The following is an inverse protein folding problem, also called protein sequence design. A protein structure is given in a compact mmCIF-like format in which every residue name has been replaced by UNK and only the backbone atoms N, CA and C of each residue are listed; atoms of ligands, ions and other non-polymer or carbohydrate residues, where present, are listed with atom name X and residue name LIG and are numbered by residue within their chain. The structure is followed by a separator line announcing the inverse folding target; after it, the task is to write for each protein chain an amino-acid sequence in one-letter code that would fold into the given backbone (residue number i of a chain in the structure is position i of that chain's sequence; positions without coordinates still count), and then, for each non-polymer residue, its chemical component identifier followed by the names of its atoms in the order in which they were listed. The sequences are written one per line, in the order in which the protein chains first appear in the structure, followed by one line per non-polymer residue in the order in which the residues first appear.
data_IF_773935106895
#
_entry.id   IF_773935106895
#
_cell.length_a   1.000
_cell.length_b   1.000
_cell.length_c   1.000
_cell.angle_alpha   90.00
_cell.angle_beta   90.00
_cell.angle_gamma   90.00
#
_symmetry.space_group_name_H-M   'P 1'
#
loop_
_entity.id
_entity.type
_entity.pdbx_description
1 polymer ?
#
# COMPACT_ATOMS: atom_id res chain seq x y z
N UNK A 1 -9.83 -12.09 21.49
CA UNK A 1 -10.70 -12.15 22.38
C UNK A 1 -10.23 -10.82 23.41
N UNK A 2 -10.79 -9.14 23.00
CA UNK A 2 -11.07 -7.87 23.47
C UNK A 2 -11.89 -8.55 25.12
N UNK A 3 -10.60 -8.34 25.89
CA UNK A 3 -11.13 -7.21 26.98
C UNK A 3 -10.91 -6.48 27.25
N UNK A 4 -11.96 -5.55 27.06
CA UNK A 4 -12.45 -4.25 27.10
C UNK A 4 -12.07 -4.13 28.74
N UNK A 5 -10.93 -3.67 28.92
CA UNK A 5 -10.34 -2.85 30.39
C UNK A 5 -10.08 -1.24 29.61
N UNK A 6 -10.53 -0.86 30.31
CA UNK A 6 -10.51 1.00 30.24
C UNK A 6 -11.56 1.60 29.49
N UNK A 7 -12.32 1.65 28.16
CA UNK A 7 -13.14 2.13 27.48
C UNK A 7 -14.32 1.85 27.45
N UNK A 8 -14.79 0.92 28.33
CA UNK A 8 -16.09 -0.14 28.10
C UNK A 8 -16.94 -0.29 28.44
N UNK A 9 -17.44 1.08 29.27
CA UNK A 9 -18.91 2.09 29.50
C UNK A 9 -19.10 2.87 28.38
N UNK A 10 -18.31 3.48 27.61
CA UNK A 10 -19.19 4.31 26.54
C UNK A 10 -19.24 3.84 25.48
N UNK A 11 -18.55 2.87 25.18
CA UNK A 11 -18.44 1.95 23.78
C UNK A 11 -19.11 0.93 23.90
N UNK A 12 -19.63 0.50 24.91
CA UNK A 12 -21.36 -0.67 25.22
C UNK A 12 -22.35 0.01 25.22
N UNK A 13 -21.95 1.06 25.43
CA UNK A 13 -23.63 2.39 25.35
C UNK A 13 -24.23 2.69 23.81
N UNK A 14 -22.72 3.22 23.29
CA UNK A 14 -22.65 3.54 22.20
C UNK A 14 -22.97 2.10 21.18
N UNK A 15 -22.44 0.76 21.39
CA UNK A 15 -22.98 -0.39 20.26
C UNK A 15 -24.39 -0.38 20.93
N UNK A 16 -24.74 -0.42 22.35
CA UNK A 16 -26.04 -0.58 22.79
C UNK A 16 -27.18 -0.09 22.00
N UNK A 17 -26.77 1.34 21.87
CA UNK A 17 -27.83 2.31 21.19
C UNK A 17 -27.91 2.01 19.88
N UNK A 18 -26.70 1.84 19.13
CA UNK A 18 -26.84 1.37 17.41
C UNK A 18 -27.75 -0.28 17.21
N UNK A 19 -27.74 -1.00 18.62
CA UNK A 19 -28.05 -2.04 17.81
C UNK A 19 -29.70 -1.81 18.63
N UNK A 20 -30.59 -0.90 18.17
CA UNK A 20 -31.95 -0.59 18.80
C UNK A 20 -32.01 -0.67 20.36
N UNK A 21 -30.87 -0.61 21.07
CA UNK A 21 -31.12 -0.86 22.36
C UNK A 21 -31.11 -2.11 23.25
N UNK A 22 -30.45 -2.52 22.40
CA UNK A 22 -30.22 -4.05 22.64
C UNK A 22 -28.84 -4.24 22.64
N UNK A 23 -28.75 -4.94 24.18
CA UNK A 23 -26.98 -4.69 24.75
C UNK A 23 -26.72 -6.58 23.73
N UNK A 24 -25.55 -5.91 22.81
CA UNK A 24 -24.75 -7.05 21.91
C UNK A 24 -24.18 -7.86 23.23
N UNK A 25 -24.74 -9.50 22.80
CA UNK A 25 -23.73 -10.68 24.02
C UNK A 25 -23.08 -10.92 23.16
N UNK A 26 -21.60 -10.89 24.00
CA UNK A 26 -20.49 -11.61 23.44
C UNK A 26 -20.06 -12.97 24.28
N UNK A 27 -20.69 -14.18 22.72
CA UNK A 27 -20.42 -15.61 23.25
C UNK A 27 -18.84 -15.65 22.98
N UNK A 28 -18.26 -15.79 24.51
CA UNK A 28 -16.52 -16.22 24.11
C UNK A 28 -16.09 -17.57 24.06
N UNK A 29 -17.23 -18.33 23.57
CA UNK A 29 -17.01 -19.92 22.52
C UNK A 29 -17.17 -19.92 21.39
N UNK A 30 -18.00 -18.41 21.10
CA UNK A 30 -18.11 -18.53 19.36
C UNK A 30 -17.27 -18.58 18.33
N UNK A 31 -17.27 -19.34 17.40
CA UNK A 31 -15.96 -19.52 16.30
C UNK A 31 -16.70 -18.56 15.43
N UNK A 32 -17.77 -17.78 15.41
CA UNK A 32 -18.26 -16.96 14.27
C UNK A 32 -18.41 -15.85 14.37
N UNK A 33 -17.59 -14.84 13.76
CA UNK A 33 -17.94 -13.67 13.46
C UNK A 33 -18.59 -13.27 12.81
N UNK A 34 -20.06 -12.92 13.53
CA UNK A 34 -21.36 -12.22 12.47
C UNK A 34 -21.19 -10.82 12.03
N UNK A 35 -20.92 -10.76 11.03
CA UNK A 35 -20.78 -9.32 10.05
C UNK A 35 -22.40 -9.03 9.63
N UNK A 36 -23.48 -9.13 10.03
CA UNK A 36 -24.88 -9.12 9.81
C UNK A 36 -25.59 -7.70 8.76
N UNK A 37 -24.63 -6.48 9.56
CA UNK A 37 -25.16 -5.38 9.29
C UNK A 37 -24.38 -4.16 8.53
N UNK A 38 -23.06 -5.04 8.06
CA UNK A 38 -21.56 -3.86 7.35
C UNK A 38 -22.63 -4.03 5.56
N UNK A 39 -22.71 -2.66 5.53
CA UNK A 39 -23.16 -1.98 3.91
C UNK A 39 -21.84 -2.98 3.20
N UNK A 40 -20.50 -3.33 3.40
CA UNK A 40 -19.92 -3.65 2.94
C UNK A 40 -19.60 -5.44 2.96
N UNK A 41 -19.91 -6.62 2.05
CA UNK A 41 -19.50 -7.59 2.02
C UNK A 41 -18.17 -7.69 2.30
N UNK A 42 -17.31 -8.20 3.18
CA UNK A 42 -16.46 -8.82 3.55
C UNK A 42 -15.31 -9.86 1.79
N UNK A 43 -14.95 -9.50 1.65
CA UNK A 43 -13.71 -10.26 0.61
C UNK A 43 -12.62 -9.93 0.62
N UNK A 44 -12.02 -10.85 0.18
CA UNK A 44 -10.66 -11.20 -0.27
C UNK A 44 -9.84 -11.97 -1.22
N UNK A 45 -10.49 -11.02 -2.65
CA UNK A 45 -10.31 -11.56 -3.96
C UNK A 45 -8.70 -10.57 -4.62
N UNK A 46 -8.05 -11.57 -5.02
CA UNK A 46 -6.82 -11.45 -6.02
C UNK A 46 -6.60 -12.32 -7.14
N UNK A 47 -7.13 -11.01 -8.33
CA UNK A 47 -6.33 -11.73 -9.64
C UNK A 47 -4.43 -11.37 -9.97
N UNK A 48 -3.79 -12.22 -10.66
CA UNK A 48 -2.58 -11.86 -10.69
C UNK A 48 -2.43 -12.73 -12.46
N UNK A 49 -1.74 -11.68 -12.87
CA UNK A 49 -1.43 -12.55 -14.32
C UNK A 49 0.05 -12.05 -14.85
N UNK A 50 0.97 -13.30 -15.03
CA UNK A 50 2.21 -12.76 -15.05
C UNK A 50 3.12 -13.55 -16.54
N UNK A 51 3.70 -13.27 -17.20
CA UNK A 51 4.47 -13.53 -18.11
C UNK A 51 5.96 -13.47 -18.05
N UNK A 52 6.37 -14.27 -18.71
CA UNK A 52 8.14 -14.33 -18.51
C UNK A 52 8.52 -14.77 -20.08
N UNK A 53 9.67 -14.33 -20.66
CA UNK A 53 10.04 -14.67 -21.88
C UNK A 53 11.60 -14.54 -21.95
N UNK A 54 12.41 -15.80 -22.31
CA UNK A 54 13.36 -15.84 -21.97
C UNK A 54 13.79 -16.47 -23.45
N UNK A 55 14.65 -15.42 -24.37
CA UNK A 55 14.71 -15.94 -25.69
C UNK A 55 17.02 -15.59 -25.30
N UNK A 56 17.10 -16.89 -25.85
CA UNK A 56 18.84 -17.34 -26.32
C UNK A 56 19.05 -16.85 -27.78
N UNK A 57 20.53 -16.23 -28.01
CA UNK A 57 20.93 -16.23 -29.44
C UNK A 57 22.24 -16.19 -29.52
N UNK A 58 22.76 -17.31 -29.95
CA UNK A 58 24.07 -17.49 -30.59
C UNK A 58 24.87 -16.62 -31.50
N UNK A 59 25.62 -15.92 -31.25
CA UNK A 59 26.37 -15.12 -32.13
C UNK A 59 27.47 -15.66 -32.59
N UNK A 60 27.89 -17.15 -32.09
CA UNK A 60 29.54 -17.36 -32.19
C UNK A 60 30.54 -16.17 -31.30
N UNK A 61 30.81 -15.64 -30.81
CA UNK A 61 31.75 -15.18 -30.17
C UNK A 61 30.90 -14.90 -28.38
N UNK A 62 29.49 -14.86 -28.46
CA UNK A 62 28.65 -14.10 -27.39
C UNK A 62 27.52 -15.35 -27.34
N UNK A 63 27.05 -15.33 -26.43
CA UNK A 63 25.09 -16.06 -26.52
C UNK A 63 24.83 -14.20 -25.55
N UNK A 64 24.23 -13.78 -26.95
CA UNK A 64 23.02 -12.79 -26.11
C UNK A 64 21.43 -13.37 -25.57
N UNK A 65 21.50 -13.03 -24.40
CA UNK A 65 20.40 -13.31 -23.23
C UNK A 65 19.56 -12.50 -23.53
N UNK A 66 18.02 -12.51 -23.26
CA UNK A 66 16.57 -11.46 -23.51
C UNK A 66 16.00 -12.06 -22.62
N UNK A 67 15.70 -11.71 -21.32
CA UNK A 67 14.85 -11.91 -20.54
C UNK A 67 13.77 -10.71 -20.47
N UNK A 68 12.45 -10.65 -20.59
CA UNK A 68 11.82 -10.00 -20.64
C UNK A 68 10.25 -10.59 -19.33
N UNK A 69 10.04 -9.52 -18.45
CA UNK A 69 9.41 -9.83 -17.37
C UNK A 69 7.63 -8.88 -17.47
N UNK A 70 6.33 -9.37 -17.41
CA UNK A 70 5.44 -8.70 -16.84
C UNK A 70 4.81 -9.52 -15.75
N UNK A 71 4.05 -8.46 -15.26
CA UNK A 71 3.01 -8.90 -14.24
C UNK A 71 1.62 -7.97 -13.93
N UNK A 72 0.67 -7.87 -14.09
CA UNK A 72 -0.77 -7.58 -13.92
C UNK A 72 -0.82 -7.85 -12.65
N UNK A 73 -1.65 -7.35 -11.76
CA UNK A 73 -2.70 -7.55 -10.35
C UNK A 73 -3.49 -6.68 -9.83
N UNK A 74 -4.32 -7.56 -9.78
CA UNK A 74 -5.73 -6.88 -8.80
C UNK A 74 -6.05 -7.30 -7.43
N UNK A 75 -5.96 -6.29 -6.47
CA UNK A 75 -6.34 -6.47 -5.02
C UNK A 75 -7.28 -5.87 -4.45
N UNK A 76 -8.70 -7.02 -4.64
CA UNK A 76 -9.71 -6.14 -3.47
C UNK A 76 -10.27 -7.19 -2.25
N UNK A 77 -10.14 -5.86 -1.54
CA UNK A 77 -10.08 -6.69 0.14
C UNK A 77 -11.21 -6.00 0.59
N UNK A 78 -12.15 -6.38 2.08
CA UNK A 78 -12.85 -5.83 2.42
C UNK A 78 -12.54 -6.64 3.96
N UNK A 79 -12.49 -6.12 5.08
CA UNK A 79 -12.77 -7.07 6.55
C UNK A 79 -13.45 -6.13 7.53
N UNK A 80 -14.74 -6.93 8.45
CA UNK A 80 -14.76 -6.30 9.35
C UNK A 80 -14.14 -6.32 10.49
N UNK A 81 -13.29 -5.03 11.10
CA UNK A 81 -11.94 -4.99 11.53
C UNK A 81 -13.06 -5.02 12.99
N UNK A 82 -13.75 -4.99 13.42
CA UNK A 82 -14.32 -4.66 14.99
C UNK A 82 -14.99 -6.03 14.99
N UNK A 83 -15.04 -6.82 14.04
CA UNK A 83 -15.70 -8.48 14.54
C UNK A 83 -17.41 -8.47 15.25
N UNK A 84 -17.67 -7.40 15.27
CA UNK A 84 -19.10 -7.27 16.31
C UNK A 84 -20.55 -7.70 15.14
N UNK A 85 -21.40 -7.85 15.72
CA UNK A 85 -22.49 -7.86 14.77
C UNK A 85 -23.68 -6.80 14.53
N UNK A 86 -22.50 -5.48 14.34
CA UNK A 86 -23.02 -3.98 14.44
C UNK A 86 -21.64 -3.31 13.54
N UNK A 87 -22.02 -2.28 11.98
CA UNK A 87 -21.20 -1.82 12.10
C UNK A 87 -20.60 -0.71 12.74
N UNK A 88 -19.24 -0.58 13.32
CA UNK A 88 -18.39 0.21 13.74
C UNK A 88 -17.15 0.88 13.01
N UNK A 89 -16.52 -0.28 12.67
CA UNK A 89 -15.53 -0.18 11.75
C UNK A 89 -15.23 -1.41 10.98
N UNK A 90 -15.37 -0.87 9.39
CA UNK A 90 -14.74 -1.56 8.28
C UNK A 90 -14.14 -0.95 8.27
N UNK A 91 -13.06 -2.16 7.02
CA UNK A 91 -11.39 -1.47 6.53
C UNK A 91 -11.41 -2.38 5.03
N UNK A 92 -11.50 -1.46 4.01
CA UNK A 92 -11.16 -2.40 2.37
C UNK A 92 -10.08 -1.39 2.02
N UNK A 93 -9.05 -2.22 0.88
CA UNK A 93 -8.28 -2.20 0.01
C UNK A 93 -8.64 -2.22 -1.52
N UNK A 94 -8.44 -1.59 -1.83
CA UNK A 94 -8.59 -1.99 -3.61
C UNK A 94 -7.47 -1.34 -4.17
N UNK A 95 -6.92 -2.53 -4.61
CA UNK A 95 -5.43 -2.02 -5.49
C UNK A 95 -5.17 -2.87 -6.58
N UNK A 96 -4.67 -1.80 -7.86
CA UNK A 96 -4.17 -2.39 -8.81
C UNK A 96 -2.66 -2.05 -9.26
N UNK A 97 -2.03 -3.14 -9.83
CA UNK A 97 -0.57 -2.64 -10.03
C UNK A 97 -0.32 -3.22 -11.56
N UNK A 98 0.71 -2.67 -11.87
CA UNK A 98 1.34 -3.26 -13.17
C UNK A 98 3.08 -3.56 -12.97
N UNK A 99 3.81 -4.00 -13.37
CA UNK A 99 5.28 -4.24 -13.28
C UNK A 99 5.74 -5.49 -14.66
N UNK A 100 7.04 -4.25 -15.36
CA UNK A 100 7.45 -4.44 -16.53
C UNK A 100 9.25 -4.48 -16.23
N UNK A 101 9.84 -5.67 -16.40
CA UNK A 101 11.45 -5.61 -16.92
C UNK A 101 11.14 -6.37 -18.34
N UNK A 102 12.78 -5.54 -18.00
CA UNK A 102 13.57 -5.95 -19.83
C UNK A 102 14.83 -6.00 -19.35
N UNK A 103 15.40 -7.39 -19.36
CA UNK A 103 17.69 -7.45 -18.79
C UNK A 103 17.70 -8.04 -20.64
N UNK A 104 18.77 -7.19 -21.07
CA UNK A 104 19.97 -8.11 -22.42
C UNK A 104 20.88 -8.18 -21.81
N UNK A 105 21.45 -9.12 -21.79
CA UNK A 105 23.47 -9.64 -21.80
C UNK A 105 23.63 -10.81 -22.68
N UNK A 106 24.94 -9.84 -22.56
CA UNK A 106 25.78 -10.93 -23.71
C UNK A 106 26.91 -11.61 -22.56
N UNK A 107 26.99 -12.68 -22.97
CA UNK A 107 28.34 -13.89 -21.93
C UNK A 107 29.27 -14.62 -23.31
N UNK A 108 30.10 -14.08 -23.11
CA UNK A 108 31.30 -14.64 -24.04
C UNK A 108 31.24 -16.57 -24.08
N UNK A 109 31.27 -16.72 -25.45
CA UNK A 109 31.23 -18.32 -25.76
C UNK A 109 32.92 -18.59 -25.84
N UNK A 110 33.98 -17.83 -25.54
CA UNK A 110 35.09 -18.01 -25.85
C UNK A 110 35.77 -19.42 -24.59
N UNK A 111 36.68 -19.79 -25.49
CA UNK A 111 37.55 -21.31 -24.21
C UNK A 111 38.78 -20.61 -24.00
N UNK A 112 39.13 -19.55 -23.94
CA UNK A 112 39.87 -18.35 -23.98
C UNK A 112 39.96 -18.20 -22.04
N UNK A 113 41.54 -17.69 -21.75
CA UNK A 113 41.14 -17.12 -20.63
C UNK A 113 40.43 -16.53 -19.84
N UNK A 114 39.73 -15.53 -20.78
CA UNK A 114 38.83 -14.64 -20.48
C UNK A 114 37.25 -14.78 -20.41
N UNK A 115 36.72 -14.83 -19.43
CA UNK A 115 35.25 -15.01 -19.42
C UNK A 115 34.59 -13.70 -19.04
N UNK A 116 33.69 -13.09 -20.46
CA UNK A 116 33.15 -12.31 -19.36
C UNK A 116 31.88 -11.97 -20.07
N UNK A 117 30.59 -11.66 -19.03
CA UNK A 117 29.26 -10.99 -19.07
C UNK A 117 29.05 -9.49 -19.19
N UNK A 118 28.17 -8.81 -20.07
CA UNK A 118 27.69 -7.68 -19.71
C UNK A 118 26.50 -7.68 -20.06
N UNK A 119 25.54 -6.49 -19.58
CA UNK A 119 24.45 -6.19 -19.32
C UNK A 119 23.33 -5.20 -19.43
N UNK A 120 22.23 -4.53 -19.67
CA UNK A 120 21.53 -3.60 -19.39
C UNK A 120 20.41 -3.76 -18.89
N UNK A 121 20.04 -3.51 -17.73
CA UNK A 121 18.34 -3.92 -17.16
C UNK A 121 17.18 -2.17 -17.16
N UNK A 122 16.13 -2.48 -17.46
CA UNK A 122 15.11 -1.61 -16.90
C UNK A 122 14.24 -2.27 -16.38
N UNK A 123 13.11 -1.46 -15.18
CA UNK A 123 12.25 -2.08 -14.93
C UNK A 123 11.10 -0.81 -14.88
N UNK A 124 9.79 -1.16 -14.50
CA UNK A 124 9.51 0.08 -14.20
C UNK A 124 8.18 -1.04 -13.61
N UNK A 125 7.43 0.05 -12.74
CA UNK A 125 6.25 -0.44 -11.57
C UNK A 125 5.51 0.82 -11.56
N UNK A 126 4.11 0.22 -11.58
CA UNK A 126 2.53 1.41 -11.42
C UNK A 126 1.85 0.95 -10.03
N UNK A 127 1.65 1.17 -8.85
CA UNK A 127 0.97 0.63 -8.07
C UNK A 127 -0.60 1.67 -7.82
N UNK A 128 -1.53 1.53 -7.67
CA UNK A 128 -2.41 2.41 -7.27
C UNK A 128 -3.28 1.48 -6.45
N UNK A 129 -3.72 2.53 -4.99
CA UNK A 129 -3.97 1.74 -3.88
C UNK A 129 -5.39 2.74 -3.45
N UNK A 130 -6.41 2.14 -3.21
CA UNK A 130 -7.50 2.98 -2.46
C UNK A 130 -7.92 2.16 -1.13
N UNK A 131 -7.70 2.89 -0.08
CA UNK A 131 -7.89 2.42 1.29
C UNK A 131 -8.64 3.01 1.94
N UNK A 132 -10.11 2.06 2.46
CA UNK A 132 -11.34 2.73 2.93
C UNK A 132 -10.91 1.91 4.30
N UNK A 133 -11.97 3.14 4.88
CA UNK A 133 -11.84 3.01 6.97
C UNK A 133 -13.49 3.75 6.47
N UNK A 134 -14.62 2.76 6.66
CA UNK A 134 -15.80 3.15 6.99
C UNK A 134 -15.69 2.96 8.37
N UNK A 135 -16.48 3.90 8.96
CA UNK A 135 -16.89 4.35 10.81
C UNK A 135 -18.61 4.29 10.93
N UNK A 136 -18.80 3.63 11.49
CA UNK A 136 -20.18 4.33 12.32
C UNK A 136 -19.61 5.91 12.70
N UNK A 137 -20.14 6.32 11.99
CA UNK A 137 -20.11 8.01 12.68
C UNK A 137 -21.23 8.36 14.24
N UNK A 138 -22.54 8.00 13.75
CA UNK A 138 -23.22 7.85 14.98
C UNK A 138 -22.77 7.46 16.23
N UNK A 139 -21.93 6.20 15.83
CA UNK A 139 -21.26 5.41 17.36
C UNK A 139 -20.17 6.51 18.47
N UNK A 140 -19.74 7.24 17.40
CA UNK A 140 -18.99 8.39 18.50
C UNK A 140 -20.04 9.39 18.70
N UNK A 141 -20.66 10.08 18.22
CA UNK A 141 -22.34 10.89 19.06
C UNK A 141 -22.43 10.23 20.08
N UNK A 142 -23.26 9.47 19.86
CA UNK A 142 -24.39 8.35 20.90
C UNK A 142 -23.10 8.08 22.09
N UNK A 143 -21.89 7.34 21.78
CA UNK A 143 -21.04 6.95 22.53
C UNK A 143 -20.89 8.25 23.38
N UNK A 144 -20.17 9.53 22.60
CA UNK A 144 -20.08 10.72 23.83
C UNK A 144 -21.13 11.84 24.17
N UNK A 145 -21.92 11.70 23.46
CA UNK A 145 -23.09 13.00 23.56
C UNK A 145 -24.44 12.68 23.96
N UNK A 146 -24.48 10.89 23.59
CA UNK A 146 -25.28 10.54 24.13
C UNK A 146 -26.96 10.86 22.70
N UNK A 147 -26.59 11.54 21.32
CA UNK A 147 -27.07 11.92 20.53
C UNK A 147 -26.69 11.49 19.28
N UNK A 148 -27.06 11.43 17.89
CA UNK A 148 -26.75 11.43 16.65
C UNK A 148 -25.82 12.13 16.92
N UNK A 149 -25.13 12.14 15.48
CA UNK A 149 -24.38 13.35 15.07
C UNK A 149 -25.52 14.24 14.27
N UNK A 150 -26.40 14.06 13.07
CA UNK A 150 -27.03 14.68 12.98
C UNK A 150 -27.99 15.46 14.21
N UNK A 151 -28.56 15.41 14.94
CA UNK A 151 -29.13 15.94 16.35
C UNK A 151 -27.84 16.89 17.03
N UNK A 152 -26.72 16.46 16.75
CA UNK A 152 -25.97 17.20 17.59
C UNK A 152 -25.58 18.32 16.95
N UNK A 153 -25.25 18.28 15.33
CA UNK A 153 -24.75 19.41 14.56
C UNK A 153 -26.03 20.26 14.54
N UNK A 154 -27.74 19.53 14.48
CA UNK A 154 -28.71 20.39 14.77
C UNK A 154 -28.43 21.21 15.41
N UNK A 155 -28.62 20.57 16.51
CA UNK A 155 -28.79 21.56 18.19
C UNK A 155 -27.60 22.61 18.38
N UNK A 156 -26.25 22.30 17.90
CA UNK A 156 -24.91 23.74 17.91
C UNK A 156 -25.41 24.46 16.47
N UNK A 157 -25.56 23.80 15.46
CA UNK A 157 -25.70 24.86 14.13
C UNK A 157 -27.06 25.62 14.88
N UNK A 158 -28.16 25.56 14.99
CA UNK A 158 -29.73 25.58 15.30
C UNK A 158 -29.62 26.71 16.23
N UNK A 159 -29.57 25.91 17.58
CA UNK A 159 -29.70 26.23 18.75
C UNK A 159 -28.88 27.18 19.72
N UNK A 160 -27.47 26.55 19.44
CA UNK A 160 -26.33 27.33 20.24
C UNK A 160 -25.72 28.35 19.47
N UNK A 161 -25.40 28.21 18.24
CA UNK A 161 -24.42 29.24 17.46
C UNK A 161 -25.27 30.00 16.48
N UNK A 162 -26.58 29.65 16.24
CA UNK A 162 -27.66 30.75 15.43
C UNK A 162 -27.55 30.47 14.48
N UNK A 163 -27.26 28.89 13.46
CA UNK A 163 -26.84 29.13 12.04
C UNK A 163 -25.55 29.04 12.00
N UNK A 164 -23.95 29.22 13.02
CA UNK A 164 -23.16 29.69 12.16
C UNK A 164 -22.33 28.84 12.97
N UNK A 165 -22.41 27.88 13.21
CA UNK A 165 -21.19 26.58 13.65
C UNK A 165 -20.55 26.05 12.70
N UNK A 166 -21.55 25.60 11.67
CA UNK A 166 -20.36 25.38 10.34
C UNK A 166 -19.09 26.34 9.88
N UNK A 167 -19.44 27.56 9.60
CA UNK A 167 -19.06 28.15 9.20
C UNK A 167 -17.47 28.57 10.32
N UNK A 168 -18.01 28.67 11.56
CA UNK A 168 -16.84 28.63 12.53
C UNK A 168 -15.91 27.03 12.83
N UNK A 169 -16.26 26.04 12.39
CA UNK A 169 -15.96 24.76 12.21
C UNK A 169 -14.88 25.07 10.72
N UNK A 170 -15.46 25.61 9.59
CA UNK A 170 -14.79 25.75 8.67
C UNK A 170 -13.67 27.06 8.93
N UNK A 171 -14.41 27.55 9.62
CA UNK A 171 -12.94 28.66 9.97
C UNK A 171 -11.31 28.16 10.79
N UNK A 172 -11.79 27.74 11.64
CA UNK A 172 -10.92 26.93 12.56
C UNK A 172 -10.17 26.08 12.45
N UNK A 173 -10.96 24.96 11.57
CA UNK A 173 -10.26 23.52 10.85
C UNK A 173 -9.80 23.54 9.07
N UNK A 174 -10.41 24.59 8.64
CA UNK A 174 -10.44 24.63 6.98
C UNK A 174 -10.81 23.62 6.49
N UNK A 175 -12.16 23.19 6.71
CA UNK A 175 -12.19 21.96 5.94
C UNK A 175 -13.35 22.15 5.56
N UNK A 176 -13.99 20.83 4.47
CA UNK A 176 -15.01 21.15 3.12
C UNK A 176 -16.60 21.10 4.01
N UNK A 177 -16.35 19.88 4.50
CA UNK A 177 -17.89 18.46 5.04
C UNK A 177 -17.87 18.90 6.54
N UNK A 178 -18.47 19.95 7.09
CA UNK A 178 -18.54 19.46 8.82
C UNK A 178 -20.04 18.76 8.86
N UNK A 179 -20.79 18.65 7.48
CA UNK A 179 -22.16 18.54 8.21
C UNK A 179 -22.25 16.26 7.98
N UNK A 180 -23.14 16.38 8.91
CA UNK A 180 -22.89 14.83 9.34
C UNK A 180 -23.20 13.75 8.40
N UNK A 181 -22.82 12.70 7.99
CA UNK A 181 -23.16 12.05 7.26
C UNK A 181 -25.02 11.54 7.50
N UNK A 182 -25.79 11.37 6.01
CA UNK A 182 -26.78 10.86 6.11
C UNK A 182 -27.21 9.54 6.40
N UNK A 183 -26.11 8.96 6.17
CA UNK A 183 -26.03 7.14 6.44
C UNK A 183 -25.86 7.14 8.00
N UNK A 184 -25.49 8.07 8.88
CA UNK A 184 -24.77 7.67 10.01
C UNK A 184 -23.19 6.95 10.10
N UNK A 185 -23.22 6.57 8.89
CA UNK A 185 -21.71 6.04 8.57
C UNK A 185 -20.68 7.11 7.55
N UNK A 186 -19.31 7.27 8.27
CA UNK A 186 -18.18 8.23 7.24
C UNK A 186 -17.33 7.03 6.73
N UNK A 187 -17.13 7.59 5.44
CA UNK A 187 -15.83 6.97 4.83
C UNK A 187 -15.09 7.72 4.78
N UNK A 188 -13.67 7.08 4.96
CA UNK A 188 -12.30 7.92 5.14
C UNK A 188 -11.71 7.07 3.95
N UNK A 189 -11.50 7.55 2.56
CA UNK A 189 -10.87 7.05 1.55
C UNK A 189 -9.15 7.89 1.54
N UNK A 190 -8.69 6.80 1.44
CA UNK A 190 -7.33 7.19 1.22
C UNK A 190 -6.94 6.97 -0.12
N UNK A 191 -6.39 7.60 -1.12
CA UNK A 191 -5.65 7.00 -2.44
C UNK A 191 -4.17 7.65 -2.67
N UNK A 192 -3.30 6.38 -2.93
CA UNK A 192 -2.05 6.17 -2.95
C UNK A 192 -1.86 5.68 -4.06
N UNK A 193 -0.66 6.60 -5.12
CA UNK A 193 0.28 6.30 -6.11
C UNK A 193 1.26 6.01 -5.95
N UNK A 194 1.83 4.97 -6.75
CA UNK A 194 3.29 4.67 -6.79
C UNK A 194 3.55 4.38 -7.91
N UNK A 195 4.65 5.05 -8.59
CA UNK A 195 5.62 4.89 -9.95
C UNK A 195 7.15 4.39 -9.64
N UNK A 196 7.34 3.73 -9.96
CA UNK A 196 9.01 3.17 -9.43
C UNK A 196 9.78 2.75 -10.94
N UNK A 197 10.57 3.51 -11.25
CA UNK A 197 11.39 2.87 -12.61
C UNK A 197 13.02 3.18 -11.91
N UNK A 198 13.51 1.94 -12.75
CA UNK A 198 15.18 1.51 -12.74
C UNK A 198 15.49 1.59 -13.90
N UNK A 199 17.34 1.76 -14.21
CA UNK A 199 17.61 0.95 -15.47
C UNK A 199 19.22 0.88 -14.35
N UNK A 200 19.84 -0.38 -14.88
CA UNK A 200 21.19 -0.57 -14.62
C UNK A 200 22.35 -0.67 -15.93
N UNK A 201 23.33 -0.57 -15.56
CA UNK A 201 24.30 -1.27 -16.75
C UNK A 201 25.35 -2.23 -16.12
N UNK A 202 26.06 -3.18 -16.30
CA UNK A 202 26.98 -4.06 -15.57
C UNK A 202 27.96 -4.97 -16.17
N UNK A 203 28.96 -4.90 -16.00
CA UNK A 203 30.40 -5.63 -16.41
C UNK A 203 30.65 -6.36 -15.37
N UNK A 204 31.50 -7.82 -15.82
CA UNK A 204 31.99 -8.73 -14.83
C UNK A 204 32.49 -9.44 -15.93
N UNK A 205 34.21 -9.54 -15.04
CA UNK A 205 34.93 -10.02 -16.04
C UNK A 205 35.92 -10.93 -15.34
N UNK A 206 35.91 -12.46 -15.67
CA UNK A 206 36.60 -13.88 -14.86
C UNK A 206 38.40 -13.64 -15.73
N UNK A 207 38.96 -13.97 -14.92
CA UNK A 207 40.55 -14.24 -15.99
C UNK A 207 40.89 -15.01 -14.98
N UNK A 208 41.40 -15.95 -16.08
CA UNK A 208 42.26 -17.40 -15.04
C UNK A 208 43.70 -16.68 -15.18
N UNK A 209 43.93 -16.07 -14.68
CA UNK A 209 46.01 -15.72 -14.21
C UNK A 209 46.73 -17.03 -14.65
N UNK A 210 46.43 -18.52 -14.03
CA UNK A 210 47.19 -19.32 -13.94
C UNK A 210 46.13 -20.71 -13.99
N UNK A 211 46.51 -21.41 -14.30
CA UNK A 211 45.67 -22.51 -13.85
C UNK A 211 45.29 -23.14 -12.47
N UNK A 212 45.76 -22.24 -11.58
CA UNK A 212 45.59 -22.18 -10.54
C UNK A 212 44.76 -21.21 -9.55
N UNK A 213 44.99 -19.94 -10.33
CA UNK A 213 44.43 -18.82 -9.74
C UNK A 213 44.12 -17.73 -11.21
N UNK A 214 42.69 -17.61 -10.45
CA UNK A 214 41.77 -16.77 -11.45
C UNK A 214 41.15 -15.27 -10.45
N UNK A 215 41.32 -14.14 -11.42
CA UNK A 215 40.51 -13.10 -11.03
C UNK A 215 39.18 -12.88 -11.41
N UNK A 216 38.30 -12.19 -10.37
CA UNK A 216 36.94 -11.86 -10.92
C UNK A 216 37.03 -10.40 -10.07
N UNK A 217 36.49 -9.39 -11.60
CA UNK A 217 36.28 -7.86 -11.35
C UNK A 217 34.76 -7.53 -11.67
N UNK A 218 33.53 -6.71 -11.24
CA UNK A 218 32.60 -6.43 -11.70
C UNK A 218 32.51 -5.59 -11.20
N UNK A 219 31.48 -5.04 -12.05
CA UNK A 219 31.51 -3.06 -11.79
C UNK A 219 29.89 -2.67 -12.28
N UNK A 220 28.75 -2.28 -11.29
CA UNK A 220 27.82 -2.19 -11.92
C UNK A 220 27.22 -0.98 -11.69
N UNK A 221 26.36 0.45 -12.39
CA UNK A 221 25.55 1.33 -12.12
C UNK A 221 24.66 0.94 -12.56
N UNK A 222 23.57 1.38 -11.29
CA UNK A 222 22.31 1.54 -10.90
C UNK A 222 21.58 3.15 -10.99
N UNK A 223 20.85 3.17 -11.29
CA UNK A 223 19.78 4.24 -11.22
C UNK A 223 18.22 3.53 -11.12
N UNK A 224 17.75 4.64 -9.77
CA UNK A 224 16.20 4.49 -9.13
C UNK A 224 15.83 5.46 -9.37
N UNK A 225 14.17 5.56 -9.72
CA UNK A 225 13.61 6.95 -9.00
C UNK A 225 12.52 6.13 -8.78
N UNK A 226 11.73 7.14 -7.82
CA UNK A 226 10.21 6.42 -7.10
C UNK A 226 9.52 7.77 -7.11
N UNK A 227 8.26 7.96 -7.48
CA UNK A 227 7.63 8.88 -7.35
C UNK A 227 6.22 8.26 -6.56
N UNK A 228 5.90 8.86 -5.50
CA UNK A 228 4.99 8.94 -4.76
C UNK A 228 3.58 9.52 -4.65
N UNK A 229 2.29 9.60 -4.78
CA UNK A 229 1.51 10.30 -4.31
C UNK A 229 0.01 9.84 -3.72
N UNK A 230 -0.17 10.59 -2.53
CA UNK A 230 -1.11 10.26 -1.64
C UNK A 230 -2.24 11.71 -2.17
N UNK A 231 -3.53 11.31 -1.88
CA UNK A 231 -4.65 12.17 -1.11
C UNK A 231 -5.38 11.37 -0.71
N UNK A 232 -6.64 12.08 0.31
CA UNK A 232 -7.53 11.99 1.44
C UNK A 232 -8.41 12.39 0.36
N UNK A 233 -9.26 11.45 -0.18
CA UNK A 233 -10.85 11.56 -1.32
C UNK A 233 -12.18 11.88 0.25
N UNK A 234 -12.54 13.19 0.05
CA UNK A 234 -13.84 13.63 0.29
C UNK A 234 -14.92 12.59 0.39
N UNK A 235 -15.62 12.48 1.55
CA UNK A 235 -16.58 11.44 1.60
C UNK A 235 -17.94 12.35 0.19
N UNK A 236 -18.69 11.65 -0.10
CA UNK A 236 -19.78 12.41 -1.10
C UNK A 236 -20.89 12.52 -0.18
N UNK A 237 -20.94 12.08 0.82
CA UNK A 237 -22.09 12.12 1.94
C UNK A 237 -21.85 13.05 3.26
N UNK A 238 -20.81 13.37 2.81
CA UNK A 238 -20.20 14.18 4.30
C UNK A 238 -19.93 13.32 5.45
N UNK A 239 -19.43 14.01 6.42
CA UNK A 239 -19.06 13.38 7.51
C UNK A 239 -18.42 14.71 8.47
N UNK A 240 -18.88 14.73 9.78
CA UNK A 240 -17.58 14.77 10.93
C UNK A 240 -16.79 14.79 11.26
N UNK A 241 -15.91 13.30 10.69
CA UNK A 241 -15.02 12.97 11.05
C UNK A 241 -14.15 12.53 9.80
N UNK A 242 -14.32 14.31 9.30
CA UNK A 242 -14.38 14.57 7.57
C UNK A 242 -12.33 14.13 7.86
N UNK A 243 -12.15 13.06 6.55
CA UNK A 243 -10.64 12.74 6.25
C UNK A 243 -9.53 13.61 6.41
N UNK A 244 -9.78 15.11 6.03
CA UNK A 244 -8.89 15.84 5.76
C UNK A 244 -8.40 15.98 7.45
N UNK A 245 -8.98 16.42 8.32
CA UNK A 245 -8.97 16.20 9.70
C UNK A 245 -7.90 14.66 10.23
N UNK A 246 -8.77 13.68 10.03
CA UNK A 246 -7.84 12.27 10.17
C UNK A 246 -6.67 11.69 9.70
N UNK A 247 -6.65 11.90 8.29
CA UNK A 247 -5.64 11.40 7.52
C UNK A 247 -4.64 12.60 7.92
N UNK A 248 -4.65 13.87 7.68
CA UNK A 248 -3.50 15.08 7.60
C UNK A 248 -3.25 14.92 6.53
N UNK A 249 -3.11 13.74 5.66
CA UNK A 249 -2.36 13.38 4.46
C UNK A 249 -3.24 13.98 3.40
N UNK A 250 -2.32 14.88 2.08
CA UNK A 250 -3.35 14.75 0.84
C UNK A 250 -4.44 16.18 1.17
N UNK A 251 -5.40 16.99 0.15
CA UNK A 251 -5.96 17.59 0.26
C UNK A 251 -7.43 17.28 -0.73
N UNK A 252 -8.40 17.82 -0.21
CA UNK A 252 -9.53 17.65 -1.58
C UNK A 252 -8.87 18.23 -2.66
N UNK A 253 -8.15 19.57 -2.92
CA UNK A 253 -8.02 19.67 -3.84
C UNK A 253 -7.06 19.09 -4.89
N UNK A 254 -6.46 18.46 -4.44
CA UNK A 254 -5.57 16.95 -5.13
C UNK A 254 -4.55 16.35 -4.15
N UNK A 255 -3.81 15.48 -5.15
CA UNK A 255 -2.77 14.68 -4.39
C UNK A 255 -1.60 15.43 -3.78
N UNK A 256 -0.75 15.43 -2.54
CA UNK A 256 0.55 15.57 -2.73
C UNK A 256 1.27 14.54 -3.12
N UNK A 257 2.39 15.33 -3.79
CA UNK A 257 2.86 14.34 -4.86
C UNK A 257 4.77 14.47 -4.62
N UNK A 258 5.98 13.50 -4.14
CA UNK A 258 7.29 13.57 -4.21
C UNK A 258 7.62 12.93 -4.95
N UNK A 259 8.99 12.94 -5.11
CA UNK A 259 9.96 12.39 -6.23
C UNK A 259 11.43 12.13 -5.78
N UNK A 260 11.54 11.23 -5.95
CA UNK A 260 13.05 10.89 -5.27
C UNK A 260 13.64 9.87 -6.52
N UNK A 261 15.31 10.50 -7.07
CA UNK A 261 15.93 9.68 -7.52
C UNK A 261 17.85 9.54 -6.40
N UNK A 262 18.22 8.31 -7.25
CA UNK A 262 19.37 7.66 -6.38
C UNK A 262 19.76 6.63 -7.82
N UNK A 263 21.31 7.20 -7.58
CA UNK A 263 22.19 6.71 -8.37
C UNK A 263 23.26 5.83 -7.89
N UNK A 264 23.68 4.65 -7.99
CA UNK A 264 24.97 4.33 -7.17
C UNK A 264 26.00 3.29 -8.06
N UNK A 265 26.96 4.23 -8.60
CA UNK A 265 28.28 2.60 -9.04
C UNK A 265 28.74 1.61 -8.04
N UNK A 266 28.30 0.13 -8.23
CA UNK A 266 28.79 -0.72 -7.01
C UNK A 266 29.87 -1.85 -7.83
N UNK A 267 30.95 -2.40 -6.95
CA UNK A 267 32.03 -2.75 -7.73
C UNK A 267 32.56 -4.05 -6.70
N UNK A 268 32.78 -5.29 -7.63
CA UNK A 268 33.04 -6.79 -6.37
C UNK A 268 34.46 -6.46 -7.00
N UNK A 269 35.94 -7.35 -6.47
CA UNK A 269 37.12 -8.15 -6.89
C UNK A 269 37.59 -9.40 -5.96
N UNK A 270 37.53 -10.27 -6.50
CA UNK A 270 37.82 -11.38 -6.20
C UNK A 270 38.93 -12.35 -6.58
N UNK A 271 39.56 -12.58 -5.65
CA UNK A 271 40.84 -13.49 -6.24
C UNK A 271 40.45 -15.21 -6.13
N UNK A 272 40.79 -16.08 -6.87
CA UNK A 272 40.00 -17.87 -6.30
C UNK A 272 42.03 -18.21 -6.64
N UNK A 273 41.95 -18.98 -5.01
CA UNK A 273 43.22 -19.53 -5.49
C UNK A 273 43.03 -20.89 -5.07
N UNK A 274 42.82 -22.09 -5.97
CA UNK A 274 43.09 -23.50 -5.96
C UNK A 274 44.54 -24.13 -6.30
N UNK A 275 45.03 -24.14 -4.60
CA UNK A 275 46.39 -24.92 -4.86
C UNK A 275 46.75 -26.11 -4.91
N UNK A 276 45.75 -27.18 -4.72
CA UNK A 276 45.26 -28.16 -5.59
C UNK A 276 43.51 -28.44 -5.74
N UNK A 277 43.10 -29.83 -6.06
CA UNK A 277 42.07 -30.37 -6.38
C UNK A 277 41.24 -29.91 -5.57
N UNK A 278 41.84 -30.12 -4.17
CA UNK A 278 40.55 -30.23 -2.67
C UNK A 278 40.53 -28.64 -1.96
N UNK A 279 41.13 -28.14 -2.69
CA UNK A 279 41.50 -26.77 -1.86
C UNK A 279 40.93 -25.27 -2.83
N UNK A 280 39.87 -24.74 -2.33
CA UNK A 280 39.59 -23.29 -2.71
C UNK A 280 39.89 -22.16 -1.92
N UNK A 281 40.76 -20.92 -2.07
CA UNK A 281 40.99 -19.95 -0.99
C UNK A 281 40.54 -18.33 -1.75
#
# INVERSE_FOLDING_TARGET
VYRTTGNGPAFNVAATRINGGVPIAFDPDARTVNNDNSPLEPRDDTEAMSAALLLDIDLGFATLTSLTGYKDHEYDYVEDYDGMPITVFNYGQDQEGTYFEQELRLTSNGDGPLDWYAGVSYYNEEIDTDFLGQQAEDAYCLGYWYATCADLFDYYNNVYYGGAYAYILDYYFGTYQWTPSASGVANDINRIGGKYQGYSAYVDLKYDLTDTLEANIGVRYNYDEKKFSQQGVPDPDGSILNNKVQTGYGTPEGPVSDKQDWDAVTWRAVLNWRPNDDTLL
#
